data_IF_973886933915
#
_entry.id   IF_973886933915
#
_cell.length_a   1.000
_cell.length_b   1.000
_cell.length_c   1.000
_cell.angle_alpha   90.00
_cell.angle_beta   90.00
_cell.angle_gamma   90.00
#
_symmetry.space_group_name_H-M   'P 1'
#
loop_
_entity.id
_entity.type
_entity.pdbx_description
1 polymer ?
#
# COMPACT_ATOMS: atom_id res chain seq x y z
N UNK A 1 -6.44 12.04 -28.89
CA UNK A 1 -6.34 11.97 -27.00
C UNK A 1 -5.07 10.88 -26.43
N UNK A 2 -4.45 11.50 -25.89
CA UNK A 2 -3.55 10.89 -24.42
C UNK A 2 -3.91 10.02 -24.23
N UNK A 3 -3.52 8.51 -24.27
CA UNK A 3 -4.25 8.27 -22.60
C UNK A 3 -3.06 8.97 -21.44
N UNK A 4 -4.01 8.92 -20.30
CA UNK A 4 -3.97 9.27 -19.05
C UNK A 4 -2.32 8.01 -18.60
N UNK A 5 -1.41 8.74 -18.03
CA UNK A 5 -0.34 7.63 -16.99
C UNK A 5 -1.45 7.22 -15.86
N UNK A 6 -0.39 5.89 -15.30
CA UNK A 6 -0.76 5.57 -13.96
C UNK A 6 -0.80 6.91 -12.99
N UNK A 7 0.22 7.80 -13.35
CA UNK A 7 0.19 9.25 -12.12
C UNK A 7 -0.48 10.07 -12.35
N UNK A 8 -1.30 10.07 -13.68
CA UNK A 8 -2.66 11.25 -13.37
C UNK A 8 -3.96 10.63 -13.18
N UNK A 9 -4.29 8.83 -13.00
CA UNK A 9 -4.90 8.40 -12.49
C UNK A 9 -5.02 8.01 -10.79
N UNK A 10 -3.66 7.75 -10.46
CA UNK A 10 -3.66 7.27 -9.09
C UNK A 10 -3.75 8.15 -8.19
N UNK A 11 -4.07 8.23 -6.67
CA UNK A 11 -3.86 8.96 -5.43
C UNK A 11 -2.95 8.47 -5.05
N UNK A 12 -1.64 9.65 -5.15
CA UNK A 12 -0.22 9.93 -4.63
C UNK A 12 -0.17 9.81 -2.86
N UNK A 13 -1.77 10.02 -2.02
CA UNK A 13 -1.55 9.93 -0.89
C UNK A 13 -1.89 8.58 -0.29
N UNK A 14 -1.50 8.05 -0.26
CA UNK A 14 -2.03 6.28 0.39
C UNK A 14 -1.86 6.41 1.41
N UNK A 15 -2.40 5.67 2.08
CA UNK A 15 -3.07 5.71 3.37
C UNK A 15 -1.94 4.60 4.09
N UNK A 16 -0.62 4.94 5.17
CA UNK A 16 -0.05 4.02 5.60
C UNK A 16 0.48 3.32 6.82
N UNK A 17 0.52 2.30 7.24
CA UNK A 17 0.70 1.58 8.23
C UNK A 17 2.04 1.01 8.62
N UNK A 18 2.82 0.85 10.19
CA UNK A 18 4.09 0.25 9.97
C UNK A 18 4.05 -1.57 10.56
N UNK A 19 4.69 -2.34 10.24
CA UNK A 19 4.69 -3.50 11.39
C UNK A 19 4.77 -3.22 12.61
N UNK A 20 3.25 -4.08 12.89
CA UNK A 20 2.93 -4.37 14.46
C UNK A 20 1.73 -4.10 14.94
N UNK A 21 0.97 -2.74 13.79
CA UNK A 21 -0.27 -2.10 13.83
C UNK A 21 -1.00 -3.31 14.11
N UNK A 22 -1.83 -2.90 15.79
CA UNK A 22 -2.88 -3.93 15.62
C UNK A 22 -4.00 -4.45 14.79
N UNK A 23 -4.48 -5.24 14.64
CA UNK A 23 -5.32 -5.62 13.61
C UNK A 23 -6.88 -4.70 13.25
N UNK A 24 -6.93 -4.67 14.78
CA UNK A 24 -8.51 -4.04 14.86
C UNK A 24 -8.09 -2.65 14.73
N UNK A 25 -7.22 -1.88 14.88
CA UNK A 25 -7.03 -0.27 14.00
C UNK A 25 -6.57 -0.17 12.91
N UNK A 26 -5.95 -1.25 12.23
CA UNK A 26 -6.09 -2.03 10.99
C UNK A 26 -7.46 -1.78 10.47
N UNK A 27 -8.20 -2.41 10.74
CA UNK A 27 -9.96 -2.88 9.91
C UNK A 27 -10.30 -1.24 10.54
N UNK A 28 -10.64 -0.80 11.56
CA UNK A 28 -10.98 0.27 11.94
C UNK A 28 -10.88 1.68 10.86
N UNK A 29 -9.39 1.76 10.78
CA UNK A 29 -8.99 2.55 9.53
C UNK A 29 -9.42 2.18 8.29
N UNK A 30 -9.65 1.34 7.65
CA UNK A 30 -10.20 0.80 6.55
C UNK A 30 -11.84 1.27 6.53
N UNK A 31 -12.64 0.94 7.24
CA UNK A 31 -14.14 1.59 7.62
C UNK A 31 -14.07 2.47 7.91
N UNK A 32 -13.41 3.59 8.31
CA UNK A 32 -13.48 4.83 8.76
C UNK A 32 -12.79 5.39 7.51
N UNK A 33 -12.50 4.98 6.68
CA UNK A 33 -11.66 5.74 5.33
C UNK A 33 -11.93 5.27 4.21
N UNK A 34 -12.96 3.95 4.08
CA UNK A 34 -13.35 3.79 2.66
C UNK A 34 -12.39 3.09 2.12
N UNK A 35 -11.92 2.05 2.28
CA UNK A 35 -10.73 1.60 1.63
C UNK A 35 -10.63 -0.38 1.57
N UNK A 36 -9.86 -0.63 0.83
CA UNK A 36 -10.32 -2.53 0.95
C UNK A 36 -8.80 -2.66 1.40
N UNK A 37 -7.27 -1.83 1.03
CA UNK A 37 -5.78 -1.84 1.33
C UNK A 37 -5.40 -0.72 1.97
N UNK A 38 -4.45 -1.41 3.08
CA UNK A 38 -3.76 -0.55 3.86
C UNK A 38 -2.06 -0.68 2.78
N UNK A 39 -1.24 0.08 3.06
CA UNK A 39 0.19 0.37 2.59
C UNK A 39 0.98 0.22 3.69
N UNK A 40 1.73 -1.40 3.95
CA UNK A 40 2.38 -1.74 5.11
C UNK A 40 4.07 -0.88 5.12
N UNK A 41 4.80 0.08 5.57
CA UNK A 41 5.74 0.54 5.01
C UNK A 41 6.67 -0.42 6.37
N UNK A 42 7.54 -1.17 6.08
CA UNK A 42 8.59 -1.23 7.27
C UNK A 42 9.72 -0.08 6.74
N UNK A 43 10.38 0.29 8.01
CA UNK A 43 11.35 1.70 7.43
C UNK A 43 12.62 1.14 8.17
N UNK A 44 12.61 -0.25 8.65
CA UNK A 44 13.96 -1.19 9.06
C UNK A 44 14.63 -1.99 8.21
N UNK A 45 13.42 -2.44 7.15
CA UNK A 45 13.64 -3.13 5.95
C UNK A 45 14.55 -2.26 4.57
N UNK A 46 15.61 -1.66 5.13
CA UNK A 46 16.29 -1.21 4.13
C UNK A 46 15.99 -1.90 2.61
N UNK A 47 15.77 -1.27 1.54
CA UNK A 47 15.30 -1.55 0.12
C UNK A 47 14.19 -3.00 -0.08
N UNK A 48 12.97 -2.46 -0.86
CA UNK A 48 11.90 -3.16 -0.75
C UNK A 48 12.46 -3.82 -2.20
N UNK A 49 13.08 -5.25 -1.88
CA UNK A 49 13.31 -6.05 -2.66
C UNK A 49 12.34 -7.15 -3.43
N UNK A 50 11.50 -5.99 -4.36
CA UNK A 50 11.21 -6.97 -5.41
C UNK A 50 11.84 -8.56 -5.93
N UNK A 51 11.56 -9.35 -5.38
CA UNK A 51 12.00 -10.31 -6.09
C UNK A 51 10.68 -11.20 -6.79
N UNK A 52 10.96 -10.77 -8.37
CA UNK A 52 10.27 -11.72 -9.38
C UNK A 52 9.96 -13.28 -8.85
N UNK A 53 8.46 -13.64 -8.29
CA UNK A 53 7.88 -15.22 -8.61
C UNK A 53 9.28 -15.43 -9.68
N UNK A 54 9.91 -17.15 -9.91
CA UNK A 54 10.30 -17.84 -10.76
C UNK A 54 8.87 -18.24 -11.25
N UNK A 55 8.60 -18.18 -12.40
CA UNK A 55 7.53 -19.40 -12.75
C UNK A 55 8.17 -20.73 -13.14
N UNK A 56 7.43 -21.26 -12.56
CA UNK A 56 7.88 -22.87 -12.97
C UNK A 56 6.78 -23.71 -14.01
#
# INVERSE_FOLDING_TARGET
>A
MREPSVADVMNPHAITVVPGTPFKELVGTMIARDIDALVVIDRQAGRWAWSPKSTS
#
